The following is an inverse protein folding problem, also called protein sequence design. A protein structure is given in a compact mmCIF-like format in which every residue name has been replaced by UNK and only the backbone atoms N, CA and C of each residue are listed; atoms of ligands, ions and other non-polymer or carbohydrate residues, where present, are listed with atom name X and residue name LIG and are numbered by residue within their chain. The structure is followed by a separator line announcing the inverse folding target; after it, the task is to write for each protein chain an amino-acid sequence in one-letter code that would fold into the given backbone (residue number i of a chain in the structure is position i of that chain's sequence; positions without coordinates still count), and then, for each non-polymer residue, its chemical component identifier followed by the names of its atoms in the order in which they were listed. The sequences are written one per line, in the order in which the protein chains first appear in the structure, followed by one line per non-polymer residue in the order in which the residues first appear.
data_IF_673036131393
#
_entry.id   IF_673036131393
#
_cell.length_a   1.000
_cell.length_b   1.000
_cell.length_c   1.000
_cell.angle_alpha   90.00
_cell.angle_beta   90.00
_cell.angle_gamma   90.00
#
_symmetry.space_group_name_H-M   'P 1'
#
loop_
_entity.id
_entity.type
_entity.pdbx_description
1 polymer ?
#
# COMPACT_ATOMS: atom_id res chain seq x y z
N UNK A 1 -13.26 -3.34 10.97
CA UNK A 1 -13.02 -4.79 10.50
C UNK A 1 -13.75 -6.01 11.38
N UNK A 2 -14.18 -6.72 9.68
CA UNK A 2 -14.66 -7.83 9.97
C UNK A 2 -15.25 -8.47 11.15
N UNK A 3 -15.88 -10.29 11.60
CA UNK A 3 -16.11 -11.25 11.96
C UNK A 3 -14.64 -11.68 12.50
N UNK A 4 -13.56 -11.93 13.48
CA UNK A 4 -12.67 -12.75 13.22
C UNK A 4 -12.76 -14.48 13.40
N UNK A 5 -14.11 -14.44 13.53
CA UNK A 5 -14.32 -16.26 13.32
C UNK A 5 -14.36 -17.04 11.88
N UNK A 6 -14.22 -16.00 11.30
CA UNK A 6 -14.75 -16.16 9.52
C UNK A 6 -13.61 -16.43 8.88
N UNK A 7 -12.24 -16.55 9.18
CA UNK A 7 -10.86 -16.74 8.80
C UNK A 7 -10.09 -17.64 9.54
N UNK A 8 -9.59 -18.19 8.41
CA UNK A 8 -8.18 -18.99 9.02
C UNK A 8 -6.81 -17.87 8.63
N UNK A 9 -6.20 -16.89 9.73
CA UNK A 9 -5.40 -15.93 9.49
C UNK A 9 -3.69 -16.76 8.33
N UNK A 10 -3.77 -17.68 8.92
CA UNK A 10 -2.38 -18.39 8.64
C UNK A 10 -2.48 -18.77 7.08
N UNK A 11 -3.67 -18.94 6.77
CA UNK A 11 -3.74 -19.26 5.47
C UNK A 11 -3.67 -18.16 4.05
N UNK A 12 -2.75 -18.47 3.05
CA UNK A 12 -2.32 -17.58 2.43
C UNK A 12 -3.25 -16.27 1.58
N UNK A 13 -4.26 -16.84 1.60
CA UNK A 13 -5.31 -15.67 0.88
C UNK A 13 -6.70 -16.67 1.54
N UNK A 14 -7.75 -15.34 2.04
CA UNK A 14 -9.09 -15.52 2.71
C UNK A 14 -9.68 -15.18 2.20
N UNK A 15 -10.88 -15.62 1.08
CA UNK A 15 -12.18 -14.24 0.41
C UNK A 15 -13.50 -14.77 1.27
N UNK A 16 -13.80 -13.76 2.02
CA UNK A 16 -15.00 -13.28 2.59
C UNK A 16 -16.17 -12.97 1.75
N UNK A 17 -17.27 -13.72 1.80
CA UNK A 17 -18.41 -13.22 1.35
C UNK A 17 -19.23 -12.87 2.45
N UNK A 18 -20.05 -11.40 2.50
CA UNK A 18 -20.39 -11.02 3.87
C UNK A 18 -21.94 -11.39 2.85
N UNK A 19 -22.70 -11.55 4.11
CA UNK A 19 -24.96 -11.50 3.91
C UNK A 19 -25.28 -10.06 3.52
N UNK A 20 -24.45 -9.42 3.06
CA UNK A 20 -25.06 -7.84 2.48
C UNK A 20 -24.01 -7.89 0.70
N UNK A 21 -23.75 -9.41 0.58
CA UNK A 21 -22.97 -9.21 -0.86
C UNK A 21 -21.87 -8.27 -0.85
N UNK A 22 -21.31 -7.88 0.51
CA UNK A 22 -19.67 -7.67 0.09
C UNK A 22 -18.82 -8.65 0.51
N UNK A 23 -17.73 -8.63 -0.48
CA UNK A 23 -16.99 -9.71 -1.07
C UNK A 23 -15.56 -8.88 -0.72
N UNK A 24 -15.06 -9.19 0.29
CA UNK A 24 -13.09 -9.07 1.09
C UNK A 24 -12.08 -10.46 0.81
N UNK A 25 -11.17 -9.44 0.73
CA UNK A 25 -9.74 -10.66 0.31
C UNK A 25 -9.13 -9.87 1.59
N UNK A 26 -7.84 -11.23 2.30
CA UNK A 26 -7.07 -10.96 2.99
C UNK A 26 -5.78 -11.84 2.66
N UNK A 27 -5.09 -11.59 2.58
CA UNK A 27 -3.55 -12.00 2.27
C UNK A 27 -3.29 -12.33 3.46
N UNK A 28 -2.08 -13.14 3.57
CA UNK A 28 -1.30 -13.21 4.13
C UNK A 28 0.09 -12.93 3.77
N UNK A 29 1.04 -11.81 4.19
CA UNK A 29 1.70 -10.81 3.63
C UNK A 29 3.40 -11.45 3.18
N UNK A 30 3.35 -12.55 4.40
CA UNK A 30 4.80 -13.06 3.84
C UNK A 30 5.41 -13.79 2.90
N UNK A 31 3.91 -14.43 2.31
CA UNK A 31 3.78 -14.97 1.29
C UNK A 31 3.38 -14.52 -0.41
N UNK A 32 3.03 -13.05 -0.36
CA UNK A 32 2.39 -12.67 -1.49
C UNK A 32 2.18 -10.70 -1.12
N UNK A 33 2.61 -10.44 -1.70
CA UNK A 33 2.06 -8.79 -2.13
C UNK A 33 0.65 -8.70 -2.30
N UNK A 34 0.37 -7.25 -2.35
CA UNK A 34 -1.37 -6.70 -2.50
C UNK A 34 -1.69 -7.24 -3.85
N UNK A 35 -0.51 -6.69 -4.77
CA UNK A 35 -0.88 -6.56 -6.03
C UNK A 35 -1.49 -7.85 -6.90
N UNK A 36 -1.00 -9.50 -6.44
CA UNK A 36 -1.39 -10.48 -6.61
C UNK A 36 -2.38 -10.41 -6.34
N UNK A 37 -3.19 -10.52 -5.38
CA UNK A 37 -4.31 -10.59 -4.65
C UNK A 37 -5.27 -9.94 -5.27
N UNK A 38 -5.17 -8.60 -5.76
CA UNK A 38 -5.94 -7.87 -5.98
C UNK A 38 -5.82 -8.22 -7.48
N UNK A 39 -4.84 -8.59 -8.60
CA UNK A 39 -5.13 -9.29 -9.51
C UNK A 39 -6.18 -10.29 -9.87
N UNK A 40 -5.59 -11.28 -8.75
CA UNK A 40 -7.00 -12.55 -9.01
C UNK A 40 -8.32 -11.89 -8.82
N UNK A 41 -8.87 -10.97 -8.20
CA UNK A 41 -10.17 -10.59 -7.63
C UNK A 41 -10.51 -10.03 -8.71
N UNK A 42 -9.42 -8.88 -9.27
CA UNK A 42 -10.22 -8.00 -10.44
C UNK A 42 -10.42 -9.25 -11.93
N UNK A 43 -9.61 -10.23 -12.02
CA UNK A 43 -9.86 -11.49 -13.05
C UNK A 43 -11.18 -12.17 -12.50
N UNK A 44 -11.59 -12.34 -11.06
CA UNK A 44 -12.67 -13.11 -11.13
C UNK A 44 -13.79 -11.96 -10.62
N UNK A 45 -13.45 -11.23 -10.58
CA UNK A 45 -14.89 -9.85 -10.64
C UNK A 45 -14.90 -9.27 -11.90
N UNK A 46 -13.91 -9.68 -13.04
CA UNK A 46 -14.33 -9.62 -14.37
C UNK A 46 -15.07 -10.67 -15.49
N UNK A 47 -14.59 -12.01 -14.99
CA UNK A 47 -15.56 -13.21 -15.42
C UNK A 47 -16.77 -12.87 -14.92
N UNK A 48 -17.05 -12.82 -13.49
CA UNK A 48 -18.44 -12.98 -12.96
C UNK A 48 -19.16 -11.54 -13.29
N UNK A 49 -18.76 -10.97 -13.65
CA UNK A 49 -19.36 -9.51 -14.50
C UNK A 49 -20.26 -10.24 -15.69
N UNK A 50 -19.68 -10.76 -16.48
CA UNK A 50 -19.68 -11.42 -17.87
C UNK A 50 -20.49 -12.61 -18.61
N UNK A 51 -20.59 -13.14 -17.41
CA UNK A 51 -21.78 -14.27 -17.34
C UNK A 51 -22.18 -14.37 -16.05
N UNK A 52 -23.88 -14.81 -15.92
CA UNK A 52 -24.36 -15.53 -14.58
C UNK A 52 -24.05 -16.79 -14.91
N UNK A 53 -23.29 -17.45 -13.64
CA UNK A 53 -22.44 -18.69 -13.54
C UNK A 53 -24.44 -19.61 -14.02
N UNK A 54 -24.73 -20.73 -14.97
CA UNK A 54 -25.56 -21.46 -14.89
C UNK A 54 -25.23 -22.98 -14.16
N UNK A 55 -26.30 -23.39 -13.31
CA UNK A 55 -25.77 -24.59 -12.61
C UNK A 55 -25.96 -25.98 -13.47
N UNK A 56 -25.06 -26.47 -13.81
CA UNK A 56 -25.21 -27.91 -14.72
C UNK A 56 -25.01 -29.07 -13.71
N UNK A 57 -26.19 -29.83 -14.12
CA UNK A 57 -26.41 -31.37 -13.38
C UNK A 57 -25.52 -31.79 -13.77
N UNK A 58 -24.12 -32.42 -13.05
CA UNK A 58 -23.18 -33.08 -13.16
C UNK A 58 -22.90 -33.84 -11.50
N UNK A 59 -22.78 -34.97 -11.17
CA UNK A 59 -22.27 -35.50 -10.50
C UNK A 59 -21.54 -34.04 -9.43
N UNK A 60 -21.57 -34.43 -8.04
CA UNK A 60 -20.44 -34.18 -7.50
C UNK A 60 -20.76 -34.38 -5.81
N UNK A 61 -19.21 -34.10 -4.91
CA UNK A 61 -18.90 -35.12 -3.45
C UNK A 61 -19.97 -34.02 -2.90
N UNK A 62 -20.67 -33.89 -1.76
CA UNK A 62 -21.22 -33.45 -0.50
C UNK A 62 -19.85 -32.71 0.40
N UNK A 63 -19.47 -31.63 0.26
CA UNK A 63 -18.82 -31.39 1.21
C UNK A 63 -18.54 -32.05 2.37
N UNK A 64 -17.53 -32.36 3.09
CA UNK A 64 -16.84 -32.74 4.39
C UNK A 64 -17.25 -31.25 5.79
N UNK A 65 -18.11 -31.81 6.50
CA UNK A 65 -17.37 -30.69 7.87
C UNK A 65 -16.22 -31.30 8.42
N UNK A 66 -15.58 -29.99 8.62
CA UNK A 66 -14.19 -30.27 9.54
C UNK A 66 -14.58 -30.12 10.90
N UNK A 67 -14.82 -31.49 11.47
CA UNK A 67 -14.51 -31.29 13.20
C UNK A 67 -13.58 -30.95 13.88
N UNK A 68 -13.84 -30.77 15.18
CA UNK A 68 -12.25 -30.43 15.82
C UNK A 68 -13.13 -30.50 17.20
N UNK A 69 -12.22 -31.87 17.64
CA UNK A 69 -12.12 -32.35 19.18
C UNK A 69 -11.64 -31.25 20.29
N UNK A 70 -12.20 -30.08 21.00
CA UNK A 70 -11.71 -29.24 21.50
C UNK A 70 -12.00 -29.57 23.28
N UNK A 71 -10.85 -29.33 23.77
CA UNK A 71 -10.66 -29.11 24.96
C UNK A 71 -10.91 -28.52 25.72
N UNK A 72 -10.71 -28.21 27.37
CA UNK A 72 -11.41 -27.31 27.99
C UNK A 72 -9.76 -25.98 27.86
N UNK A 73 -8.68 -26.03 27.74
CA UNK A 73 -7.77 -25.36 27.12
C UNK A 73 -7.60 -25.13 25.95
N UNK A 74 -8.00 -25.44 24.87
CA UNK A 74 -8.50 -24.71 23.75
C UNK A 74 -9.77 -23.83 23.80
N UNK A 75 -10.65 -23.97 24.36
CA UNK A 75 -11.82 -23.17 24.73
C UNK A 75 -11.29 -22.13 25.33
N UNK A 76 -10.63 -22.18 26.20
CA UNK A 76 -10.10 -20.81 26.71
C UNK A 76 -9.14 -20.24 26.01
N UNK A 77 -8.09 -20.81 25.21
CA UNK A 77 -7.32 -20.11 24.37
C UNK A 77 -8.17 -19.51 23.33
N UNK A 78 -9.30 -19.64 22.82
CA UNK A 78 -10.08 -19.14 21.51
C UNK A 78 -11.02 -18.05 22.77
N UNK A 79 -11.41 -18.02 24.07
CA UNK A 79 -11.75 -16.96 24.12
C UNK A 79 -11.07 -15.84 24.79
N UNK A 80 -9.32 -16.10 24.74
CA UNK A 80 -8.42 -15.03 25.00
C UNK A 80 -8.03 -14.34 23.71
N UNK A 81 -8.07 -15.07 22.88
CA UNK A 81 -7.51 -15.19 21.10
C UNK A 81 -8.60 -13.51 21.14
N UNK A 82 -10.19 -14.05 21.24
CA UNK A 82 -11.47 -13.44 21.13
C UNK A 82 -11.40 -11.81 21.96
N UNK A 83 -10.51 -12.29 23.00
CA UNK A 83 -10.85 -10.91 24.18
C UNK A 83 -9.48 -10.38 23.63
N UNK A 84 -8.11 -10.65 23.34
CA UNK A 84 -7.06 -9.91 22.45
C UNK A 84 -7.67 -9.33 21.07
N UNK A 85 -8.25 -9.96 20.64
CA UNK A 85 -8.82 -9.21 18.82
C UNK A 85 -9.52 -8.42 19.34
N UNK A 86 -10.49 -7.96 19.99
CA UNK A 86 -11.32 -7.23 20.73
C UNK A 86 -10.37 -5.97 20.90
N UNK A 87 -9.57 -6.22 21.80
CA UNK A 87 -9.01 -5.21 22.28
C UNK A 87 -8.27 -4.35 21.47
N UNK A 88 -7.35 -5.07 20.39
CA UNK A 88 -7.03 -5.08 19.01
C UNK A 88 -7.71 -3.89 17.93
N UNK A 89 -8.84 -4.42 17.99
CA UNK A 89 -9.87 -3.90 17.65
C UNK A 89 -10.67 -2.16 17.63
N UNK A 90 -10.26 -1.75 18.75
CA UNK A 90 -10.45 -0.68 19.32
C UNK A 90 -9.30 0.01 19.47
N UNK A 91 -8.34 -0.57 19.26
CA UNK A 91 -7.16 0.42 18.86
C UNK A 91 -6.56 1.38 17.37
N UNK A 92 -7.13 0.66 16.45
CA UNK A 92 -7.24 0.88 15.02
C UNK A 92 -8.40 1.85 14.26
N UNK A 93 -8.15 3.16 13.61
CA UNK A 93 -9.37 3.66 13.10
C UNK A 93 -8.95 3.61 11.71
N UNK A 94 -10.20 3.27 10.67
CA UNK A 94 -10.01 3.00 9.33
C UNK A 94 -11.18 4.07 8.64
N UNK A 95 -10.91 4.87 7.77
CA UNK A 95 -11.72 5.86 6.80
C UNK A 95 -11.68 5.74 5.61
N UNK A 96 -13.19 5.26 5.08
CA UNK A 96 -12.52 5.26 3.81
C UNK A 96 -12.68 6.85 2.92
N UNK A 97 -12.43 7.25 2.25
CA UNK A 97 -12.06 8.48 1.42
C UNK A 97 -12.12 8.21 0.17
N UNK A 98 -13.30 8.92 -0.66
CA UNK A 98 -13.55 8.83 -1.49
C UNK A 98 -13.24 10.41 -2.17
N UNK A 99 -12.30 10.55 -3.28
CA UNK A 99 -11.92 12.12 -3.56
C UNK A 99 -12.55 11.55 -5.57
N UNK A 100 -13.38 13.02 -6.18
CA UNK A 100 -14.51 12.80 -6.82
C UNK A 100 -14.23 14.14 -7.38
N UNK A 101 -13.29 14.86 -7.33
CA UNK A 101 -13.17 16.31 -7.76
C UNK A 101 -12.89 15.97 -9.35
N UNK A 102 -11.30 15.03 -9.63
CA UNK A 102 -10.37 14.74 -10.79
C UNK A 102 -10.11 13.80 -10.37
N UNK A 103 -9.79 12.99 -11.67
CA UNK A 103 -9.00 11.88 -11.53
C UNK A 103 -7.83 11.50 -12.31
N UNK A 104 -7.57 10.46 -12.93
CA UNK A 104 -6.43 10.18 -13.58
C UNK A 104 -5.62 10.66 -14.83
N UNK A 105 -7.38 11.39 -15.76
CA UNK A 105 -6.90 12.24 -17.04
C UNK A 105 -6.57 13.52 -16.81
N UNK A 106 -6.96 14.23 -15.47
CA UNK A 106 -6.87 15.51 -15.93
C UNK A 106 -4.87 15.25 -15.26
N UNK A 107 -4.43 14.71 -14.54
CA UNK A 107 -2.98 14.36 -13.95
C UNK A 107 -1.88 14.27 -15.02
N UNK A 108 -2.74 13.47 -16.38
CA UNK A 108 -2.08 12.53 -17.33
C UNK A 108 -1.71 14.15 -18.15
N UNK A 109 -3.46 14.76 -18.10
CA UNK A 109 -3.24 16.14 -19.00
C UNK A 109 -1.97 17.55 -18.97
N UNK A 110 -1.93 16.79 -17.75
CA UNK A 110 -0.67 17.85 -17.17
C UNK A 110 0.93 17.35 -16.88
N UNK A 111 0.58 15.94 -17.69
CA UNK A 111 1.71 15.09 -18.22
C UNK A 111 2.38 14.63 -16.52
N UNK A 112 1.91 14.80 -15.76
CA UNK A 112 2.33 14.07 -14.20
C UNK A 112 2.07 12.81 -13.98
N UNK A 113 2.46 12.17 -12.60
CA UNK A 113 2.28 10.89 -12.45
C UNK A 113 1.45 11.17 -11.14
N UNK A 114 0.40 10.03 -11.04
CA UNK A 114 -0.90 10.46 -10.26
C UNK A 114 -0.67 10.17 -9.14
N UNK A 115 0.11 8.84 -8.76
CA UNK A 115 1.31 8.28 -7.51
C UNK A 115 1.75 9.83 -6.87
N UNK A 116 2.94 10.17 -7.74
CA UNK A 116 3.38 11.55 -7.27
C UNK A 116 2.52 12.56 -6.34
N UNK A 117 1.76 12.98 -7.49
CA UNK A 117 0.37 14.03 -6.43
C UNK A 117 -0.17 13.37 -5.40
N UNK A 118 -0.08 12.21 -5.09
CA UNK A 118 -1.27 11.80 -4.20
C UNK A 118 -0.30 11.63 -2.97
N UNK A 119 1.31 11.28 -3.03
CA UNK A 119 2.40 11.12 -1.98
C UNK A 119 2.83 13.00 -2.05
N UNK A 120 2.73 13.47 -2.80
CA UNK A 120 2.79 15.16 -2.12
C UNK A 120 1.49 15.68 -1.07
N UNK A 121 0.49 15.33 -1.91
CA UNK A 121 -0.60 15.44 -1.05
C UNK A 121 -0.83 15.01 0.33
N UNK A 122 -0.52 13.42 0.65
CA UNK A 122 -0.16 12.91 1.72
C UNK A 122 0.27 13.83 2.53
N UNK A 123 1.89 14.03 2.04
CA UNK A 123 3.21 14.53 2.79
C UNK A 123 2.58 16.19 3.50
N UNK A 124 2.30 16.89 2.68
CA UNK A 124 1.41 18.32 2.62
C UNK A 124 0.53 18.44 3.90
N UNK A 125 -0.61 17.36 3.63
CA UNK A 125 -1.58 16.69 4.87
C UNK A 125 -0.96 16.97 6.23
N UNK A 126 -0.02 15.81 6.20
CA UNK A 126 0.79 15.14 7.26
C UNK A 126 1.42 16.55 7.61
N UNK A 127 2.35 17.44 6.98
CA UNK A 127 3.07 18.49 7.71
C UNK A 127 2.36 19.66 8.29
N UNK A 128 0.74 19.56 7.41
CA UNK A 128 -0.26 20.63 7.79
C UNK A 128 -0.44 20.08 9.53
N UNK A 129 -0.94 19.25 9.94
CA UNK A 129 -1.45 18.45 10.95
C UNK A 129 -0.45 18.28 11.84
N UNK A 130 1.16 18.32 11.58
CA UNK A 130 1.80 17.83 12.80
C UNK A 130 3.09 19.26 12.86
N UNK A 131 3.20 20.06 12.01
CA UNK A 131 3.98 20.96 11.61
C UNK A 131 5.75 20.82 11.40
N UNK A 132 6.03 19.31 10.79
CA UNK A 132 6.94 18.59 10.75
C UNK A 132 6.84 17.33 9.32
N UNK A 133 7.94 17.21 8.78
CA UNK A 133 7.78 15.81 7.95
C UNK A 133 8.21 14.41 8.36
N UNK A 134 7.64 13.82 7.71
CA UNK A 134 7.58 11.86 8.03
C UNK A 134 8.45 11.70 7.01
N UNK A 135 9.48 10.51 7.37
CA UNK A 135 9.75 9.63 6.63
C UNK A 135 8.29 8.86 5.71
N UNK A 136 8.63 9.18 3.91
CA UNK A 136 8.10 8.13 3.13
C UNK A 136 8.58 6.88 2.89
N UNK A 137 7.96 5.83 3.32
CA UNK A 137 7.98 4.22 2.43
C UNK A 137 6.66 4.43 1.87
N UNK A 138 7.18 3.83 0.07
CA UNK A 138 6.10 3.92 -0.86
C UNK A 138 6.66 2.66 -1.26
N UNK A 139 5.73 1.87 -1.50
CA UNK A 139 6.51 0.06 -1.97
C UNK A 139 6.62 0.46 -3.16
N UNK A 140 7.34 0.24 -4.27
CA UNK A 140 8.04 -0.74 -5.44
C UNK A 140 7.93 -1.77 -5.71
N UNK A 141 7.23 -2.45 -6.59
CA UNK A 141 7.51 -3.70 -6.90
C UNK A 141 8.80 -4.10 -7.53
N UNK A 142 9.29 -5.08 -7.16
CA UNK A 142 10.57 -5.37 -7.82
C UNK A 142 10.59 -7.06 -9.00
N UNK A 143 9.56 -7.31 -8.93
CA UNK A 143 8.64 -8.05 -9.74
C UNK A 143 9.64 -8.75 -11.29
N UNK A 144 10.05 -7.57 -11.84
CA UNK A 144 10.98 -8.07 -13.14
C UNK A 144 12.40 -9.06 -13.04
N UNK A 145 12.69 -8.77 -11.84
CA UNK A 145 13.36 -9.68 -11.39
C UNK A 145 13.34 -10.94 -10.51
N UNK A 146 13.94 -12.41 -10.83
CA UNK A 146 14.02 -13.90 -10.23
C UNK A 146 13.41 -13.28 -9.01
N UNK A 147 12.75 -14.04 -8.45
CA UNK A 147 11.80 -13.82 -6.98
C UNK A 147 11.98 -12.28 -6.70
N UNK A 148 11.86 -11.18 -7.42
CA UNK A 148 11.53 -10.16 -6.78
C UNK A 148 9.83 -9.78 -6.05
N UNK A 149 10.20 -8.92 -5.09
CA UNK A 149 9.02 -8.68 -3.74
C UNK A 149 8.69 -7.52 -3.97
N UNK A 150 9.52 -6.72 -2.89
CA UNK A 150 9.30 -5.27 -3.44
C UNK A 150 10.42 -4.21 -2.84
N UNK A 151 11.00 -3.17 -2.83
CA UNK A 151 11.58 -2.21 -2.65
C UNK A 151 11.28 -0.84 -1.95
N UNK A 152 11.66 0.07 -1.28
CA UNK A 152 11.07 1.53 -0.29
C UNK A 152 11.31 2.42 -1.73
N UNK A 153 10.47 2.96 -1.94
CA UNK A 153 10.71 4.38 -2.82
C UNK A 153 10.77 5.16 -1.52
N UNK A 154 12.05 6.24 -1.03
CA UNK A 154 11.63 6.91 0.11
C UNK A 154 11.44 8.18 -0.54
N UNK A 155 9.96 8.83 -0.68
CA UNK A 155 9.64 9.74 -1.52
C UNK A 155 9.81 11.56 -0.56
N UNK A 156 9.97 11.57 0.41
CA UNK A 156 10.66 12.32 1.52
C UNK A 156 12.27 13.01 1.07
N UNK A 157 11.94 13.82 -0.25
CA UNK A 157 13.14 14.51 -0.95
C UNK A 157 13.29 15.81 -0.26
N UNK A 158 14.47 16.43 -0.52
CA UNK A 158 14.46 17.75 -0.32
C UNK A 158 13.84 19.31 -1.36
N UNK A 159 13.55 18.64 -2.22
CA UNK A 159 12.33 19.48 -2.96
C UNK A 159 10.43 19.01 -2.74
N UNK A 160 10.93 17.86 -2.67
CA UNK A 160 9.26 17.69 -1.84
C UNK A 160 9.20 18.86 -0.59
N UNK A 161 9.75 18.73 0.47
CA UNK A 161 10.10 19.52 1.61
C UNK A 161 10.05 20.85 1.30
N UNK A 162 11.04 21.85 0.61
CA UNK A 162 10.51 23.19 -0.09
C UNK A 162 9.42 23.47 -0.59
N UNK A 163 8.97 22.43 -1.44
CA UNK A 163 7.45 22.93 -2.59
C UNK A 163 6.46 22.61 -1.04
N UNK A 164 6.46 21.95 -0.14
CA UNK A 164 5.42 21.66 0.71
C UNK A 164 5.44 22.72 1.45
N UNK A 165 6.76 23.56 1.89
CA UNK A 165 6.51 24.95 2.73
C UNK A 165 6.37 26.09 2.05
N UNK A 166 6.57 26.26 0.41
CA UNK A 166 6.61 27.11 -0.16
C UNK A 166 5.14 27.17 -0.30
N UNK A 167 4.17 25.90 -0.56
CA UNK A 167 3.00 26.22 -0.55
C UNK A 167 2.13 26.53 0.73
N UNK A 168 2.93 26.31 2.41
CA UNK A 168 2.12 26.16 3.41
C UNK A 168 2.43 27.81 3.89
N UNK A 169 3.58 28.54 3.46
CA UNK A 169 3.91 29.97 3.50
C UNK A 169 3.25 30.96 3.00
N UNK A 170 2.10 30.62 2.02
CA UNK A 170 1.67 31.48 1.03
C UNK A 170 2.87 32.29 0.02
N UNK A 171 4.05 31.69 -0.35
CA UNK A 171 5.36 32.46 -0.82
C UNK A 171 4.46 32.40 -2.30
N UNK A 172 4.48 33.88 -3.60
CA UNK A 172 4.29 33.45 -4.44
C UNK A 172 5.48 32.44 -4.89
N UNK A 173 5.37 30.82 -5.82
CA UNK A 173 6.24 30.35 -6.35
C UNK A 173 5.88 30.70 -7.72
N UNK A 174 7.06 31.45 -8.07
CA UNK A 174 7.00 31.68 -9.33
C UNK A 174 7.12 29.74 -10.51
N UNK A 175 5.77 29.30 -11.00
CA UNK A 175 5.90 28.14 -11.55
C UNK A 175 6.83 28.50 -12.42
N UNK A 176 8.07 29.21 -12.46
CA UNK A 176 8.73 28.66 -13.42
C UNK A 176 9.97 27.98 -13.20
N UNK A 177 9.43 27.47 -12.19
CA UNK A 177 10.94 26.54 -11.54
C UNK A 177 10.21 24.79 -11.19
N UNK A 178 8.89 24.91 -11.67
CA UNK A 178 7.78 23.63 -11.50
C UNK A 178 8.41 23.11 -13.35
N UNK A 179 8.98 23.81 -14.15
CA UNK A 179 9.82 23.71 -15.65
C UNK A 179 10.48 22.21 -14.92
N UNK A 180 9.70 21.28 -14.47
CA UNK A 180 10.71 19.95 -14.33
C UNK A 180 11.38 20.26 -12.91
N UNK A 181 11.01 19.05 -12.06
CA UNK A 181 12.24 19.46 -10.85
C UNK A 181 13.30 18.63 -11.71
N UNK A 182 14.70 19.88 -11.72
CA UNK A 182 15.76 19.34 -11.59
C UNK A 182 16.40 18.10 -11.06
N UNK A 183 15.74 17.20 -11.32
CA UNK A 183 16.29 16.03 -11.67
C UNK A 183 17.42 16.38 -12.72
N UNK A 184 18.92 16.12 -12.08
CA UNK A 184 20.12 16.09 -12.85
C UNK A 184 19.65 15.92 -14.45
N UNK A 185 19.37 16.89 -15.08
CA UNK A 185 19.04 17.31 -16.55
C UNK A 185 20.90 17.95 -17.35
N UNK A 186 21.55 16.76 -17.52
CA UNK A 186 22.36 16.92 -18.25
C UNK A 186 23.04 15.84 -18.89
N UNK A 187 22.84 15.73 -20.09
CA UNK A 187 23.20 14.96 -21.28
C UNK A 187 22.30 13.25 -20.86
N UNK A 188 21.15 12.87 -20.94
CA UNK A 188 20.20 11.96 -21.27
C UNK A 188 18.72 12.00 -21.52
N UNK A 189 18.52 11.51 -22.22
CA UNK A 189 17.18 11.50 -23.00
C UNK A 189 16.59 10.93 -21.23
N UNK A 190 15.15 11.81 -21.01
CA UNK A 190 14.34 11.42 -20.00
C UNK A 190 14.22 9.74 -19.29
N UNK A 191 14.10 9.91 -18.19
CA UNK A 191 13.67 8.84 -17.39
C UNK A 191 12.68 9.36 -16.40
N UNK A 192 11.46 8.90 -16.08
CA UNK A 192 11.18 7.25 -15.52
C UNK A 192 12.07 7.35 -14.15
N UNK A 193 11.74 8.48 -13.34
CA UNK A 193 12.85 8.47 -12.30
C UNK A 193 12.46 8.11 -10.85
N UNK A 194 11.73 8.07 -10.47
CA UNK A 194 11.28 7.26 -8.85
C UNK A 194 10.91 6.26 -8.84
N UNK A 195 9.72 5.21 -9.76
CA UNK A 195 9.52 3.92 -9.61
C UNK A 195 10.76 3.35 -10.45
N UNK A 196 10.88 3.42 -11.53
CA UNK A 196 12.01 2.53 -12.53
C UNK A 196 12.96 2.26 -12.29
N UNK A 197 14.02 3.44 -10.98
CA UNK A 197 15.12 3.05 -10.53
C UNK A 197 15.36 2.30 -9.71
N UNK A 198 13.97 1.74 -8.65
CA UNK A 198 13.96 0.81 -7.79
C UNK A 198 13.08 -0.69 -8.40
N UNK A 199 12.87 -0.55 -9.90
CA UNK A 199 12.26 -1.65 -10.10
C UNK A 199 13.47 -2.49 -11.33
N UNK A 200 14.23 -1.38 -11.35
CA UNK A 200 15.71 -1.58 -12.63
C UNK A 200 16.62 -2.29 -11.95
N UNK A 201 16.71 -2.36 -10.42
CA UNK A 201 17.41 -2.82 -9.53
C UNK A 201 18.92 -1.86 -9.56
N UNK A 202 19.19 -0.61 -9.95
CA UNK A 202 20.16 0.14 -9.93
C UNK A 202 20.06 0.42 -9.03
N UNK A 203 21.08 0.54 -8.13
CA UNK A 203 21.12 1.19 -6.28
C UNK A 203 22.13 2.39 -5.81
N UNK A 204 21.53 3.11 -5.74
CA UNK A 204 22.85 4.53 -4.91
C UNK A 204 22.28 4.64 -3.67
N UNK A 205 23.18 3.59 -2.62
CA UNK A 205 22.85 4.05 -1.11
C UNK A 205 23.00 5.35 -0.90
N UNK A 206 22.53 6.12 -0.82
CA UNK A 206 22.21 7.31 0.02
C UNK A 206 23.26 7.34 1.03
N UNK A 207 24.41 7.97 1.22
CA UNK A 207 25.24 7.69 1.94
C UNK A 207 24.18 8.71 3.43
N UNK A 208 23.37 7.76 4.61
CA UNK A 208 23.15 8.80 5.46
C UNK A 208 24.19 8.10 6.33
N UNK A 209 25.39 9.41 6.42
CA UNK A 209 26.80 9.74 7.43
C UNK A 209 25.74 9.91 8.58
N UNK A 210 25.77 8.84 9.33
CA UNK A 210 25.39 8.29 10.79
C UNK A 210 26.55 8.83 11.43
N UNK A 211 26.47 10.40 11.98
CA UNK A 211 27.98 10.50 12.54
C UNK A 211 27.73 9.81 14.12
N UNK A 212 28.26 8.95 14.13
CA UNK A 212 28.52 8.23 15.45
C UNK A 212 29.35 8.90 16.35
N UNK A 213 28.86 9.36 17.69
CA UNK A 213 30.20 10.08 18.99
C UNK A 213 31.67 8.98 18.23
N UNK A 214 32.17 9.89 17.67
CA UNK A 214 33.56 10.37 18.22
C UNK A 214 33.84 11.20 19.07
N UNK A 215 33.45 10.85 20.53
CA UNK A 215 34.15 11.01 21.55
C UNK A 215 35.44 10.48 22.23
N UNK A 216 36.80 11.21 21.73
CA UNK A 216 37.80 11.04 22.35
C UNK A 216 38.29 12.14 22.66
N UNK A 217 38.97 12.38 23.85
CA UNK A 217 40.35 13.02 23.98
C UNK A 217 40.28 14.67 24.76
N UNK A 218 39.43 14.89 25.86
CA UNK A 218 40.12 15.40 27.04
C UNK A 218 39.78 14.60 28.52
#
# INVERSE_FOLDING_TARGET
MGDSRLQWADKCANVVVTKNGGVHCQGEHSNVDAIVILQAGDDAANRSRKSIWQPKNVPFDVPEMLEFDLSSDLLQSIEEAECTFNKLSRTYGVESVIYDKYGNNLVRDAKLYADTIVQIAIQLAFYRTHGRFAPIYETASTRKFYHGRTETVRGCTHELVAFVRAITEQKSVSIQHLERPHFCFNNCQLPKIFIPHCSSGIWFPYKQRISLLDSEGY
#
